data_IF_083639147111
#
_entry.id   IF_083639147111
#
_cell.length_a   1.000
_cell.length_b   1.000
_cell.length_c   1.000
_cell.angle_alpha   90.00
_cell.angle_beta   90.00
_cell.angle_gamma   90.00
#
_symmetry.space_group_name_H-M   'P 1'
#
loop_
_entity.id
_entity.type
_entity.pdbx_description
1 polymer ?
#
# COMPACT_ATOMS: atom_id res chain seq x y z
N UNK A 1 25.22 -42.89 10.85
CA UNK A 1 25.30 -41.20 11.47
C UNK A 1 23.45 -40.97 10.74
N UNK A 2 22.68 -40.88 11.45
CA UNK A 2 21.53 -40.09 11.13
C UNK A 2 21.48 -39.00 11.18
N UNK A 3 20.97 -38.32 10.24
CA UNK A 3 21.25 -36.88 10.44
C UNK A 3 19.37 -36.56 10.89
N UNK A 4 19.48 -35.55 12.06
CA UNK A 4 18.29 -35.47 12.97
C UNK A 4 17.76 -34.46 11.82
N UNK A 5 16.28 -34.26 11.30
CA UNK A 5 15.55 -33.03 10.80
C UNK A 5 15.38 -31.91 11.33
N UNK A 6 15.99 -31.48 10.51
CA UNK A 6 16.51 -29.75 10.87
C UNK A 6 14.60 -29.04 11.05
N UNK A 7 14.39 -28.48 12.06
CA UNK A 7 12.95 -28.35 12.74
C UNK A 7 12.71 -26.63 12.08
N UNK A 8 11.38 -26.83 11.24
CA UNK A 8 11.25 -26.25 10.35
C UNK A 8 10.72 -25.24 11.34
N UNK A 9 10.71 -23.66 11.50
CA UNK A 9 10.80 -22.92 12.55
C UNK A 9 8.86 -22.29 12.12
N UNK A 10 8.06 -22.75 12.85
CA UNK A 10 6.74 -22.46 12.36
C UNK A 10 6.85 -20.91 13.14
N UNK A 11 5.69 -20.41 11.46
CA UNK A 11 5.23 -18.84 11.29
C UNK A 11 3.85 -18.86 11.69
N UNK A 12 3.65 -17.21 12.13
CA UNK A 12 2.52 -16.65 12.46
C UNK A 12 1.46 -16.64 11.42
N UNK A 13 1.03 -17.20 11.33
CA UNK A 13 -0.41 -17.06 9.81
C UNK A 13 -1.29 -15.99 9.45
N UNK A 14 -1.01 -14.77 10.28
CA UNK A 14 -1.34 -13.52 10.42
C UNK A 14 0.00 -12.81 9.93
N UNK A 15 0.88 -12.79 10.73
CA UNK A 15 1.73 -11.69 9.99
C UNK A 15 3.07 -12.31 9.57
N UNK A 16 3.09 -13.67 9.29
CA UNK A 16 3.98 -14.21 8.53
C UNK A 16 5.61 -14.56 9.19
N UNK A 17 5.73 -13.91 10.62
CA UNK A 17 7.08 -14.25 11.39
C UNK A 17 7.07 -15.41 12.14
N UNK A 18 8.52 -15.63 12.50
CA UNK A 18 8.20 -16.69 13.47
C UNK A 18 7.56 -16.80 14.78
N UNK A 19 6.71 -17.33 15.22
CA UNK A 19 5.84 -17.45 16.34
C UNK A 19 6.56 -17.34 17.22
N UNK A 20 8.05 -17.07 17.58
CA UNK A 20 8.62 -16.81 18.86
C UNK A 20 8.79 -15.27 19.16
N UNK A 21 8.65 -14.80 18.02
CA UNK A 21 9.02 -13.05 17.32
C UNK A 21 7.69 -12.76 16.82
N UNK A 22 6.85 -13.32 17.16
CA UNK A 22 5.39 -12.74 16.27
C UNK A 22 5.06 -11.32 17.22
N UNK A 23 4.88 -10.23 16.47
CA UNK A 23 4.07 -8.86 17.09
C UNK A 23 2.41 -8.96 16.84
N UNK A 24 1.75 -9.61 17.19
CA UNK A 24 0.62 -9.81 16.76
C UNK A 24 -0.32 -9.16 17.61
N UNK A 25 -0.03 -9.13 18.73
CA UNK A 25 -0.16 -8.34 20.13
C UNK A 25 -0.10 -7.16 20.52
N UNK A 26 0.64 -6.33 19.73
CA UNK A 26 0.92 -5.01 19.33
C UNK A 26 0.29 -4.55 18.33
N UNK A 27 -0.45 -5.48 17.29
CA UNK A 27 -1.84 -5.15 16.17
C UNK A 27 -2.65 -4.01 16.79
N UNK A 28 -2.37 -2.84 16.67
CA UNK A 28 -3.94 -1.80 17.04
C UNK A 28 -4.25 -1.52 15.98
N UNK A 29 -5.54 -1.86 15.33
CA UNK A 29 -6.26 -1.22 14.35
C UNK A 29 -6.54 0.29 14.52
N UNK A 30 -6.00 1.21 13.53
CA UNK A 30 -5.74 2.58 13.55
C UNK A 30 -7.86 3.10 12.50
N UNK A 31 -8.33 3.65 12.96
CA UNK A 31 -9.23 4.56 12.70
C UNK A 31 -8.92 5.24 11.72
N UNK A 32 -9.57 5.28 10.33
CA UNK A 32 -9.14 6.04 9.43
C UNK A 32 -10.56 6.03 8.04
N UNK A 33 -10.09 7.03 7.16
CA UNK A 33 -11.53 6.71 6.49
C UNK A 33 -10.62 7.06 4.83
N UNK A 34 -9.66 7.55 5.08
CA UNK A 34 -9.31 7.16 3.25
C UNK A 34 -8.77 5.84 3.05
N UNK A 35 -8.62 5.31 2.16
CA UNK A 35 -8.35 4.16 1.42
C UNK A 35 -6.64 4.10 1.51
N UNK A 36 -6.02 3.20 2.11
CA UNK A 36 -4.70 2.64 1.96
C UNK A 36 -4.37 1.77 0.81
N UNK A 37 -3.70 1.79 -0.61
CA UNK A 37 -3.00 1.12 -1.16
C UNK A 37 -1.32 1.06 -1.03
N UNK A 38 -1.17 0.11 -0.53
CA UNK A 38 0.23 -0.46 -0.06
C UNK A 38 0.66 -1.38 -1.43
N UNK A 39 1.56 -0.74 -2.41
CA UNK A 39 2.39 -1.19 -3.51
C UNK A 39 3.93 -2.14 -2.85
N UNK A 40 3.87 -2.92 -2.59
CA UNK A 40 5.33 -4.17 -1.82
C UNK A 40 6.32 -4.16 -2.87
N UNK A 41 7.26 -3.63 -2.93
CA UNK A 41 8.45 -4.28 -3.74
C UNK A 41 8.28 -6.14 -3.03
N UNK A 42 8.50 -7.05 -4.26
CA UNK A 42 8.16 -8.56 -4.44
C UNK A 42 9.54 -9.13 -3.23
N UNK A 43 10.68 -8.14 -3.02
CA UNK A 43 11.92 -8.55 -2.42
C UNK A 43 11.67 -8.58 -1.21
N UNK A 44 11.12 -7.02 -0.88
CA UNK A 44 10.60 -7.14 0.53
C UNK A 44 9.01 -8.08 1.10
N UNK A 45 8.47 -8.68 0.46
CA UNK A 45 7.33 -9.75 0.81
C UNK A 45 8.28 -10.34 2.24
N UNK A 46 8.94 -11.39 2.17
CA UNK A 46 9.73 -12.04 3.05
C UNK A 46 10.76 -11.76 4.14
N UNK A 47 10.90 -10.02 3.72
CA UNK A 47 11.53 -9.61 4.53
C UNK A 47 11.29 -9.88 6.39
N UNK A 48 12.31 -10.35 7.17
CA UNK A 48 11.98 -10.18 8.28
C UNK A 48 11.34 -9.53 9.24
N UNK A 49 11.05 -8.30 8.68
CA UNK A 49 10.39 -6.81 10.04
C UNK A 49 9.21 -7.03 8.81
N UNK A 50 8.87 -7.20 7.78
CA UNK A 50 7.76 -7.31 8.04
C UNK A 50 6.39 -6.03 7.83
N UNK A 51 7.37 -5.19 7.36
CA UNK A 51 6.30 -3.74 8.03
C UNK A 51 5.01 -2.94 7.61
N UNK A 52 5.01 -3.09 5.62
CA UNK A 52 4.09 -3.39 5.08
C UNK A 52 3.17 -4.15 5.75
N UNK A 53 3.07 -5.71 5.80
CA UNK A 53 2.35 -6.37 6.81
C UNK A 53 1.50 -6.32 7.80
N UNK A 54 2.75 -5.51 8.46
CA UNK A 54 2.02 -5.09 10.13
C UNK A 54 1.23 -3.73 10.05
N UNK A 55 1.65 -2.85 9.07
CA UNK A 55 0.74 -1.43 8.48
C UNK A 55 -0.46 -2.16 8.06
N UNK A 56 -0.82 -2.86 6.77
CA UNK A 56 -1.74 -3.41 6.33
C UNK A 56 -2.89 -4.16 7.48
N UNK A 57 -2.15 -4.68 8.33
CA UNK A 57 -3.10 -5.57 9.76
C UNK A 57 -3.53 -4.31 10.86
N UNK A 58 -2.78 -3.14 10.73
CA UNK A 58 -3.48 -2.23 11.25
C UNK A 58 -4.38 -1.35 10.95
N UNK A 59 -4.56 -1.25 9.55
CA UNK A 59 -5.22 -0.18 8.94
C UNK A 59 -6.37 -0.96 7.56
N UNK A 60 -7.40 -0.97 8.69
CA UNK A 60 -8.60 -2.07 8.06
C UNK A 60 -9.22 -1.94 6.68
N UNK A 61 -9.30 -0.53 6.53
CA UNK A 61 -9.37 -0.07 4.77
C UNK A 61 -7.97 0.40 4.38
N UNK A 62 -7.18 -1.27 4.10
CA UNK A 62 -5.80 -0.92 3.52
C UNK A 62 -5.55 -2.04 2.43
N UNK A 63 -5.54 -2.17 1.18
CA UNK A 63 -5.06 -2.91 0.75
C UNK A 63 -3.45 -3.04 0.29
N UNK A 64 -2.55 -4.62 0.12
CA UNK A 64 -1.24 -4.85 0.27
C UNK A 64 -0.96 -5.69 -1.18
N UNK A 65 -0.34 -5.11 -2.21
CA UNK A 65 -0.13 -5.89 -3.11
C UNK A 65 1.09 -5.68 -3.41
N UNK A 66 2.04 -7.36 -4.16
CA UNK A 66 3.31 -7.37 -4.11
C UNK A 66 3.41 -7.01 -5.86
N UNK A 67 4.72 -5.94 -6.40
CA UNK A 67 5.07 -5.94 -7.63
C UNK A 67 5.74 -5.30 -7.56
N UNK A 68 6.86 -5.44 -8.79
CA UNK A 68 7.48 -4.20 -8.86
C UNK A 68 7.27 -3.36 -10.17
N UNK A 69 6.52 -4.36 -11.69
CA UNK A 69 5.80 -3.61 -12.69
C UNK A 69 3.69 -4.15 -12.42
N UNK A 70 3.18 -3.63 -12.72
CA UNK A 70 2.24 -4.07 -12.84
C UNK A 70 1.52 -3.50 -14.93
N UNK A 71 0.42 -4.43 -15.23
CA UNK A 71 0.08 -4.08 -16.15
C UNK A 71 -1.17 -2.99 -15.97
N UNK A 72 -0.76 -2.18 -17.23
CA UNK A 72 -1.76 -1.24 -17.04
C UNK A 72 -3.08 -1.25 -16.69
N UNK A 73 -3.99 -1.83 -16.68
CA UNK A 73 -5.44 -2.37 -16.59
C UNK A 73 -5.25 -2.55 -15.31
N UNK A 74 -4.19 -3.33 -14.49
CA UNK A 74 -4.01 -4.16 -13.28
C UNK A 74 -4.19 -2.91 -12.42
N UNK A 75 -3.36 -2.17 -12.71
CA UNK A 75 -2.91 -0.95 -11.83
C UNK A 75 -3.72 -0.10 -12.01
N UNK A 76 -4.65 0.03 -13.56
CA UNK A 76 -5.99 1.03 -13.56
C UNK A 76 -7.08 1.11 -12.10
N UNK A 77 -7.29 -0.21 -12.19
CA UNK A 77 -8.07 -1.28 -11.48
C UNK A 77 -7.55 -0.85 -9.96
N UNK A 78 -6.41 -0.95 -9.81
CA UNK A 78 -5.63 -0.92 -8.25
C UNK A 78 -5.81 0.57 -7.89
N UNK A 79 -6.06 1.78 -8.91
CA UNK A 79 -5.50 3.26 -8.41
C UNK A 79 -7.22 3.50 -8.16
N UNK A 80 -7.86 3.13 -9.00
CA UNK A 80 -9.53 3.53 -9.34
C UNK A 80 -10.77 3.18 -9.45
N UNK A 81 -10.39 1.90 -9.24
CA UNK A 81 -11.80 0.88 -8.86
C UNK A 81 -12.68 1.16 -6.76
N UNK A 82 -13.84 1.22 -6.83
CA UNK A 82 -14.24 1.18 -5.98
C UNK A 82 -13.75 0.42 -4.67
N UNK A 83 -13.31 0.48 -3.40
CA UNK A 83 -13.26 -0.42 -2.74
C UNK A 83 -14.17 -0.76 -1.89
N UNK A 84 -14.56 -1.97 -2.58
CA UNK A 84 -15.36 -2.95 -1.37
C UNK A 84 -15.09 -3.72 -0.34
N UNK A 85 -15.54 -3.64 1.04
CA UNK A 85 -14.91 -4.29 2.24
C UNK A 85 -15.16 -5.66 2.11
N UNK A 86 -14.57 -6.63 2.39
CA UNK A 86 -14.81 -8.02 2.54
C UNK A 86 -15.93 -8.62 3.30
N UNK A 87 -16.12 -7.71 4.46
CA UNK A 87 -16.72 -8.16 5.61
C UNK A 87 -17.81 -7.27 6.26
N UNK A 88 -18.18 -6.22 5.44
CA UNK A 88 -19.35 -5.22 5.75
C UNK A 88 -20.32 -5.56 5.17
N UNK A 89 -21.37 -6.48 5.79
CA UNK A 89 -23.15 -6.44 5.22
C UNK A 89 -23.77 -5.40 5.19
N UNK A 90 -23.40 -4.18 5.15
CA UNK A 90 -23.90 -3.10 5.12
C UNK A 90 -23.14 -1.93 4.12
N UNK A 91 -24.22 -1.37 3.48
CA UNK A 91 -23.60 0.03 2.59
C UNK A 91 -22.75 -0.88 1.14
N UNK A 92 -23.52 -1.13 0.58
CA UNK A 92 -22.35 -0.95 -1.29
C UNK A 92 -22.13 0.41 -0.88
N UNK A 93 -20.88 0.90 -0.85
CA UNK A 93 -19.93 2.04 -1.60
C UNK A 93 -20.66 2.42 -2.67
N UNK A 94 -21.19 3.29 -3.04
CA UNK A 94 -21.76 3.84 -4.02
C UNK A 94 -20.55 4.03 -5.12
N UNK A 95 -21.00 3.94 -6.36
CA UNK A 95 -19.98 3.64 -7.71
C UNK A 95 -19.65 5.30 -7.13
N UNK A 96 -17.77 5.46 -6.19
CA UNK A 96 -17.42 7.02 -5.89
C UNK A 96 -16.03 6.49 -6.83
N UNK A 97 -16.26 7.93 -7.56
CA UNK A 97 -14.90 8.09 -7.80
C UNK A 97 -13.87 7.96 -7.45
N UNK A 98 -12.73 6.70 -7.47
CA UNK A 98 -11.22 7.26 -6.51
C UNK A 98 -10.23 8.50 -6.81
N UNK A 99 -9.66 9.08 -6.17
CA UNK A 99 -8.91 10.24 -6.22
C UNK A 99 -7.08 9.40 -5.55
N UNK A 100 -6.56 8.92 -6.43
CA UNK A 100 -5.69 8.31 -5.90
C UNK A 100 -4.36 9.75 -5.83
N UNK A 101 -3.28 9.72 -4.65
CA UNK A 101 -2.66 10.06 -4.12
C UNK A 101 -1.72 9.86 -3.86
N UNK A 102 -0.22 9.60 -4.29
CA UNK A 102 1.34 9.25 -4.15
C UNK A 102 1.77 9.21 -2.99
N UNK A 103 2.00 8.75 -1.39
CA UNK A 103 2.69 9.32 -0.57
C UNK A 103 4.25 9.06 -0.92
N UNK A 104 4.73 10.48 -2.19
CA UNK A 104 6.58 10.18 -2.26
C UNK A 104 7.02 11.50 -2.79
N UNK A 105 8.37 11.65 -2.08
CA UNK A 105 8.63 13.02 -2.18
C UNK A 105 8.38 13.27 -3.69
N UNK A 106 8.22 15.06 -3.87
CA UNK A 106 8.99 15.54 -4.93
C UNK A 106 10.76 14.91 -5.35
N UNK A 107 10.66 14.68 -6.48
CA UNK A 107 11.86 14.40 -7.06
C UNK A 107 12.16 15.19 -7.72
N UNK A 108 13.23 16.17 -8.26
CA UNK A 108 13.74 17.51 -9.17
C UNK A 108 13.40 16.50 -10.49
N UNK A 109 13.33 15.31 -10.56
CA UNK A 109 13.42 14.32 -11.86
C UNK A 109 12.28 13.99 -12.23
N UNK A 110 11.28 14.63 -13.15
CA UNK A 110 10.45 13.81 -13.56
C UNK A 110 9.43 15.20 -14.47
N UNK A 111 8.05 14.74 -15.20
CA UNK A 111 7.58 16.15 -15.59
C UNK A 111 6.49 16.17 -14.75
N UNK A 112 6.84 17.53 -14.49
CA UNK A 112 5.91 18.23 -12.97
C UNK A 112 4.51 17.99 -13.47
N UNK A 113 3.79 17.14 -13.32
CA UNK A 113 2.37 17.41 -13.59
C UNK A 113 1.91 16.99 -11.57
N UNK A 114 3.02 17.20 -10.76
CA UNK A 114 3.02 18.20 -8.96
C UNK A 114 2.26 19.61 -8.85
N UNK A 115 1.38 19.64 -8.70
CA UNK A 115 0.70 20.43 -7.76
C UNK A 115 1.33 21.06 -7.19
N UNK A 116 2.21 22.55 -6.51
CA UNK A 116 2.76 22.83 -5.71
C UNK A 116 2.17 21.94 -4.32
N UNK A 117 2.92 21.48 -3.16
CA UNK A 117 2.38 21.20 -2.16
C UNK A 117 0.54 22.09 -1.72
N UNK A 118 0.91 23.40 -1.40
CA UNK A 118 -0.35 24.03 -1.45
C UNK A 118 -1.11 24.13 -2.15
N UNK A 119 -1.43 23.77 -3.18
CA UNK A 119 -2.53 23.94 -5.00
C UNK A 119 -2.77 21.68 -4.59
N UNK A 120 -2.09 21.40 -4.39
CA UNK A 120 -2.60 19.86 -3.41
C UNK A 120 -3.32 19.73 -2.90
N UNK A 121 -2.78 20.65 -1.41
CA UNK A 121 -3.74 20.37 -0.59
C UNK A 121 -5.43 21.23 -0.38
N UNK A 122 -5.10 22.53 -0.98
CA UNK A 122 -6.86 22.74 -1.74
C UNK A 122 -7.46 21.61 -2.43
N UNK A 123 -6.78 21.28 -3.43
CA UNK A 123 -7.70 20.36 -4.10
C UNK A 123 -8.21 19.33 -3.43
N UNK A 124 -7.07 18.49 -2.56
CA UNK A 124 -7.73 17.58 -1.68
C UNK A 124 -8.86 17.46 -0.70
N UNK A 125 -8.42 19.42 -0.21
CA UNK A 125 -9.64 19.31 0.62
C UNK A 125 -11.27 19.61 0.23
N UNK A 126 -11.16 19.70 -1.44
CA UNK A 126 -12.67 20.24 -2.09
C UNK A 126 -12.93 18.69 -1.77
N UNK A 127 -12.50 17.07 -1.86
CA UNK A 127 -12.30 15.76 -1.94
C UNK A 127 -13.02 15.22 -0.18
N UNK A 128 -14.10 14.39 -0.56
CA UNK A 128 -14.19 13.73 0.69
C UNK A 128 -13.13 12.60 1.07
N UNK A 129 -12.97 12.58 2.31
CA UNK A 129 -11.69 11.76 2.73
C UNK A 129 -12.03 9.89 1.76
N UNK A 130 -13.68 9.61 2.22
CA UNK A 130 -14.07 8.79 1.31
C UNK A 130 -13.52 8.48 -0.57
N UNK A 131 -13.36 9.61 -0.92
CA UNK A 131 -13.13 9.77 -2.06
C UNK A 131 -11.58 9.33 -2.26
N UNK A 132 -10.90 9.42 -1.04
CA UNK A 132 -8.99 9.86 -1.18
C UNK A 132 -8.75 8.30 -1.70
N UNK A 133 -7.91 8.08 -2.25
CA UNK A 133 -7.02 6.55 -1.85
C UNK A 133 -5.53 6.91 -1.96
N UNK A 134 -4.95 6.89 -0.40
CA UNK A 134 -3.58 6.77 -0.57
C UNK A 134 -2.86 6.14 -1.14
N UNK A 135 -1.49 6.07 -1.88
CA UNK A 135 -0.60 5.53 -2.38
C UNK A 135 0.78 5.16 -1.98
N UNK A 136 0.92 3.98 -0.94
CA UNK A 136 2.57 4.01 -0.93
C UNK A 136 3.27 2.71 -1.24
N UNK A 137 4.91 3.26 -1.55
CA UNK A 137 5.58 2.32 -2.10
C UNK A 137 6.49 1.45 -0.90
N UNK A 138 6.07 0.23 -0.75
CA UNK A 138 7.00 -0.36 0.50
C UNK A 138 8.28 -0.88 -0.46
N UNK A 139 9.08 -0.07 -0.26
CA UNK A 139 10.59 -0.62 -0.92
C UNK A 139 11.72 0.22 -0.30
N UNK A 140 13.35 -0.54 -0.23
CA UNK A 140 13.92 0.71 -0.31
C UNK A 140 13.88 1.62 -1.43
N UNK A 141 14.69 2.71 -0.90
CA UNK A 141 14.40 4.20 -1.96
C UNK A 141 15.08 3.97 -3.14
N UNK A 142 16.06 2.96 -3.37
CA UNK A 142 16.41 2.90 -5.08
C UNK A 142 15.62 2.01 -5.75
N UNK A 143 14.69 0.80 -5.08
CA UNK A 143 14.00 0.11 -5.38
C UNK A 143 12.44 0.63 -5.46
N UNK A 144 12.08 1.53 -4.52
CA UNK A 144 10.72 2.72 -4.83
C UNK A 144 10.82 3.32 -6.08
N UNK A 145 11.97 4.10 -5.95
CA UNK A 145 12.16 4.88 -7.19
C UNK A 145 11.86 4.47 -8.91
N UNK A 146 12.66 2.69 -8.85
CA UNK A 146 12.63 2.14 -9.72
C UNK A 146 11.49 1.50 -10.35
N UNK A 147 10.21 0.94 -8.69
CA UNK A 147 8.93 1.08 -9.33
C UNK A 147 7.98 2.15 -10.04
N UNK A 148 8.36 3.34 -9.34
CA UNK A 148 7.77 4.77 -9.80
C UNK A 148 8.22 4.56 -11.79
N UNK A 149 9.50 4.67 -11.49
CA UNK A 149 10.08 4.92 -13.00
C UNK A 149 9.29 3.62 -14.03
N UNK A 150 9.32 2.30 -13.59
CA UNK A 150 8.07 1.27 -14.21
C UNK A 150 7.38 1.32 -14.62
N UNK A 151 6.26 2.16 -13.51
CA UNK A 151 5.02 2.62 -13.59
C UNK A 151 4.44 3.36 -14.21
N UNK A 152 4.48 3.94 -15.41
CA UNK A 152 3.62 5.10 -16.16
C UNK A 152 2.53 5.55 -15.28
N UNK A 153 1.91 5.10 -15.03
CA UNK A 153 0.40 5.45 -14.32
C UNK A 153 0.61 6.42 -12.93
N UNK A 154 2.02 5.72 -11.97
CA UNK A 154 1.99 5.68 -10.85
C UNK A 154 2.82 7.66 -10.90
N UNK A 155 3.57 7.51 -11.84
CA UNK A 155 4.18 8.87 -12.44
C UNK A 155 3.53 10.12 -12.77
N UNK A 156 2.42 9.81 -12.97
CA UNK A 156 0.76 11.15 -13.23
C UNK A 156 0.58 11.08 -11.70
N UNK A 157 0.48 10.65 -10.90
CA UNK A 157 -0.55 10.87 -9.63
C UNK A 157 0.22 12.05 -8.88
N UNK A 158 -0.59 13.10 -8.54
CA UNK A 158 -0.30 13.82 -7.50
C UNK A 158 0.08 13.36 -6.19
N UNK A 159 1.40 14.47 -5.70
CA UNK A 159 2.48 13.69 -4.57
C UNK A 159 2.27 14.49 -3.47
N UNK A 160 2.20 14.13 -2.26
CA UNK A 160 2.31 14.21 -0.96
C UNK A 160 3.21 14.24 -0.47
#
# INVERSE_FOLDING_TARGET
>A
MTASPATRRLHCPTCGRPQRTCICLWIAPVAHVVEVLILQHPLEVDHAKGSARLLHLSLPRSRLVAGETFPEDELQALLHAPYCQPQAGGAQTRDTVRHPVLLYPESAEGPSSALSAPGLCEQLSRLLPTQLRLVVLDATWRKSRKMLHLNPLLQQLPRL
#
